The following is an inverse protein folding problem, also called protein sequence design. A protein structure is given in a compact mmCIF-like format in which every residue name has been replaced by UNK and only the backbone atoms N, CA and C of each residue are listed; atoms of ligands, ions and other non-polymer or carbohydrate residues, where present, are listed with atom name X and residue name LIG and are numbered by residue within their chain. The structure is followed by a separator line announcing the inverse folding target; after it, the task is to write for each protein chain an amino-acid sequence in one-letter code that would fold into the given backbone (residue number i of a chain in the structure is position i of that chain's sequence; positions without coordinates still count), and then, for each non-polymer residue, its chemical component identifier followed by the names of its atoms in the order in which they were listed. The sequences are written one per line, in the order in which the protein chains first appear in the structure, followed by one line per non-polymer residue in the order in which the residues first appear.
data_IF_179534437664
#
_entry.id   IF_179534437664
#
_cell.length_a   1.000
_cell.length_b   1.000
_cell.length_c   1.000
_cell.angle_alpha   90.00
_cell.angle_beta   90.00
_cell.angle_gamma   90.00
#
_symmetry.space_group_name_H-M   'P 1'
#
loop_
_entity.id
_entity.type
_entity.pdbx_description
1 polymer ?
#
# COMPACT_ATOMS: atom_id res chain seq x y z
N UNK A 1 -63.32 -50.50 -38.55
CA UNK A 1 -62.57 -50.17 -39.57
C UNK A 1 -62.10 -48.44 -39.78
N UNK A 2 -61.03 -48.32 -39.30
CA UNK A 2 -60.42 -46.95 -38.91
C UNK A 2 -58.83 -47.56 -38.77
N UNK A 3 -57.75 -48.56 -38.96
CA UNK A 3 -56.53 -48.95 -38.55
C UNK A 3 -55.62 -48.81 -39.70
N UNK A 4 -55.90 -48.62 -40.85
CA UNK A 4 -54.54 -48.52 -41.75
C UNK A 4 -54.43 -47.03 -42.23
N UNK A 5 -55.19 -46.28 -41.80
CA UNK A 5 -54.94 -44.46 -42.85
C UNK A 5 -54.08 -44.10 -40.88
N UNK A 6 -54.14 -44.50 -40.28
CA UNK A 6 -52.93 -44.00 -38.79
C UNK A 6 -51.45 -44.00 -38.84
N UNK A 7 -50.98 -45.69 -39.10
CA UNK A 7 -49.92 -45.79 -39.69
C UNK A 7 -49.13 -45.22 -40.72
N UNK A 8 -49.89 -44.46 -42.07
CA UNK A 8 -49.03 -43.95 -43.35
C UNK A 8 -48.93 -42.20 -42.72
N UNK A 9 -49.81 -41.77 -42.43
CA UNK A 9 -49.55 -40.24 -41.40
C UNK A 9 -48.23 -40.15 -40.28
N UNK A 10 -48.18 -41.26 -39.37
CA UNK A 10 -47.05 -41.61 -38.26
C UNK A 10 -45.90 -41.51 -39.02
N UNK A 11 -45.89 -42.39 -40.20
CA UNK A 11 -44.53 -42.86 -41.10
C UNK A 11 -43.84 -41.29 -41.46
N UNK A 12 -44.70 -40.69 -42.54
CA UNK A 12 -44.77 -39.39 -42.84
C UNK A 12 -43.98 -38.45 -42.91
N UNK A 13 -45.00 -38.03 -40.92
CA UNK A 13 -44.17 -37.00 -39.76
C UNK A 13 -42.96 -37.72 -39.50
N UNK A 14 -42.57 -38.64 -39.36
CA UNK A 14 -41.47 -39.30 -38.31
C UNK A 14 -39.98 -38.72 -39.93
N UNK A 15 -40.41 -39.43 -41.09
CA UNK A 15 -39.51 -38.91 -42.35
C UNK A 15 -38.90 -37.51 -42.75
N UNK A 16 -40.12 -36.61 -42.51
CA UNK A 16 -39.62 -35.34 -42.71
C UNK A 16 -39.33 -34.94 -41.47
N UNK A 17 -39.32 -35.00 -40.41
CA UNK A 17 -38.30 -34.73 -39.06
C UNK A 17 -37.36 -34.87 -38.95
N UNK A 18 -36.91 -35.93 -39.72
CA UNK A 18 -35.41 -36.57 -39.76
C UNK A 18 -34.43 -36.28 -40.63
N UNK A 19 -35.25 -35.07 -41.61
CA UNK A 19 -34.36 -34.20 -42.80
C UNK A 19 -34.36 -33.10 -42.61
N UNK A 20 -35.08 -32.68 -41.62
CA UNK A 20 -34.78 -31.39 -40.74
C UNK A 20 -34.03 -30.38 -39.97
N UNK A 21 -33.62 -31.94 -39.09
CA UNK A 21 -32.93 -31.60 -38.16
C UNK A 21 -31.47 -32.58 -37.54
N UNK A 22 -30.62 -32.44 -38.31
CA UNK A 22 -29.25 -33.36 -37.97
C UNK A 22 -28.71 -33.17 -36.64
N UNK A 23 -28.48 -34.54 -36.33
CA UNK A 23 -27.58 -34.83 -34.34
C UNK A 23 -26.58 -34.33 -34.61
N UNK A 24 -26.69 -33.91 -33.26
CA UNK A 24 -24.88 -33.53 -33.09
C UNK A 24 -24.50 -34.93 -32.56
N UNK A 25 -22.77 -35.22 -32.67
CA UNK A 25 -22.45 -36.80 -32.32
C UNK A 25 -22.30 -36.64 -30.47
N UNK A 26 -23.00 -37.55 -30.38
CA UNK A 26 -23.29 -37.77 -28.58
C UNK A 26 -21.10 -38.77 -28.23
N UNK A 27 -20.64 -38.34 -27.57
CA UNK A 27 -19.66 -38.85 -27.04
C UNK A 27 -19.56 -39.38 -25.63
N UNK A 28 -19.41 -40.99 -25.13
CA UNK A 28 -19.59 -41.60 -24.18
C UNK A 28 -19.37 -41.22 -22.64
N UNK A 29 -20.14 -41.25 -21.26
CA UNK A 29 -19.66 -40.97 -20.19
C UNK A 29 -18.82 -42.39 -19.69
N UNK A 30 -17.71 -42.21 -19.09
CA UNK A 30 -17.16 -42.72 -18.33
C UNK A 30 -16.81 -42.33 -16.84
N UNK A 31 -16.97 -42.98 -15.97
CA UNK A 31 -17.22 -42.62 -14.71
C UNK A 31 -15.85 -42.54 -13.67
N UNK A 32 -15.18 -41.37 -12.88
CA UNK A 32 -14.54 -41.36 -11.96
C UNK A 32 -15.12 -40.26 -10.91
N UNK A 33 -14.51 -41.02 -9.99
CA UNK A 33 -14.40 -40.67 -8.30
C UNK A 33 -14.79 -39.35 -7.80
N UNK A 34 -15.53 -39.02 -6.64
CA UNK A 34 -15.37 -37.79 -5.54
C UNK A 34 -14.13 -37.41 -4.99
N UNK A 35 -14.03 -36.37 -5.47
CA UNK A 35 -12.62 -35.84 -5.00
C UNK A 35 -13.29 -34.07 -4.79
N UNK A 36 -12.84 -33.76 -3.61
CA UNK A 36 -13.13 -32.25 -3.27
C UNK A 36 -13.30 -31.27 -3.98
N UNK A 37 -14.24 -30.54 -3.57
CA UNK A 37 -14.34 -28.82 -4.44
C UNK A 37 -13.03 -27.95 -3.01
N UNK A 38 -11.79 -28.11 -3.76
CA UNK A 38 -10.91 -27.29 -2.91
C UNK A 38 -11.38 -26.20 -3.76
N UNK A 39 -11.12 -24.63 -3.15
CA UNK A 39 -11.01 -23.35 -3.90
C UNK A 39 -10.11 -23.37 -5.45
N UNK A 40 -10.42 -22.76 -6.23
CA UNK A 40 -9.01 -22.58 -7.20
C UNK A 40 -7.97 -22.45 -7.15
N UNK A 41 -7.15 -22.70 -7.53
CA UNK A 41 -5.44 -22.69 -7.40
C UNK A 41 -5.91 -21.33 -8.50
N UNK A 42 -5.22 -19.69 -7.67
CA UNK A 42 -5.13 -18.96 -8.81
C UNK A 42 -3.50 -18.84 -9.26
N UNK A 43 -3.48 -19.05 -10.70
CA UNK A 43 -2.82 -19.09 -11.20
C UNK A 43 -2.02 -17.66 -11.40
N UNK A 44 -1.17 -16.87 -10.89
CA UNK A 44 -0.49 -15.48 -11.06
C UNK A 44 -0.58 -15.05 -12.38
N UNK A 45 -1.06 -14.01 -13.16
CA UNK A 45 -1.29 -13.85 -15.01
C UNK A 45 0.16 -12.98 -14.62
N UNK A 46 1.37 -13.19 -15.31
CA UNK A 46 2.70 -12.91 -15.55
C UNK A 46 2.65 -11.47 -15.73
N UNK A 47 3.61 -10.98 -14.94
CA UNK A 47 4.46 -9.84 -15.13
C UNK A 47 4.25 -8.62 -14.13
N UNK A 48 3.86 -9.17 -13.13
CA UNK A 48 4.02 -8.07 -11.95
C UNK A 48 5.30 -8.79 -10.76
N UNK A 49 6.04 -7.40 -9.60
CA UNK A 49 6.65 -7.85 -9.11
C UNK A 49 6.13 -8.36 -8.19
N UNK A 50 6.75 -9.77 -7.32
CA UNK A 50 6.27 -10.29 -6.24
C UNK A 50 6.32 -9.34 -4.90
N UNK A 51 5.11 -8.72 -4.93
CA UNK A 51 4.76 -7.79 -3.23
C UNK A 51 4.88 -9.21 -2.09
N UNK A 52 5.74 -9.09 -1.27
CA UNK A 52 5.39 -9.91 -0.01
C UNK A 52 5.26 -8.99 1.30
N UNK A 53 4.11 -9.49 1.86
CA UNK A 53 2.84 -9.65 2.89
C UNK A 53 3.53 -10.01 4.51
N UNK A 54 3.55 -9.50 5.05
CA UNK A 54 4.16 -10.37 6.86
C UNK A 54 3.42 -11.90 7.06
N UNK A 55 2.41 -12.10 5.91
CA UNK A 55 1.81 -13.15 6.23
C UNK A 55 3.24 -14.62 5.80
N UNK A 56 3.61 -13.87 4.52
CA UNK A 56 4.66 -14.58 3.79
C UNK A 56 6.20 -14.13 4.59
N UNK A 57 6.17 -13.62 5.33
CA UNK A 57 7.47 -13.56 6.38
C UNK A 57 7.14 -14.33 7.82
N UNK A 58 6.13 -15.10 7.70
CA UNK A 58 6.18 -15.57 9.20
C UNK A 58 6.00 -17.20 8.90
N UNK A 59 6.63 -17.49 7.38
CA UNK A 59 6.51 -18.80 6.67
C UNK A 59 7.89 -19.02 7.38
N UNK A 60 8.46 -20.50 7.54
CA UNK A 60 9.51 -20.63 8.10
C UNK A 60 10.86 -20.84 7.04
N UNK A 61 10.37 -21.14 6.06
CA UNK A 61 11.58 -20.86 4.60
C UNK A 61 11.68 -19.51 4.18
N UNK A 62 11.14 -18.16 5.11
CA UNK A 62 11.11 -17.42 4.18
C UNK A 62 12.13 -15.63 4.97
N UNK A 63 13.12 -15.15 4.44
CA UNK A 63 13.82 -14.61 5.40
C UNK A 63 14.21 -13.76 4.37
N UNK A 64 14.23 -12.19 4.90
CA UNK A 64 15.08 -10.51 4.26
C UNK A 64 16.29 -11.11 3.50
N UNK A 65 16.67 -11.00 2.73
CA UNK A 65 17.84 -11.62 1.90
C UNK A 65 18.66 -10.45 1.46
N UNK A 66 19.13 -10.23 1.90
CA UNK A 66 19.68 -8.86 1.40
C UNK A 66 20.98 -9.09 0.74
N UNK A 67 21.26 -10.07 1.03
CA UNK A 67 22.33 -10.85 -0.26
C UNK A 67 22.02 -11.04 -1.28
N UNK A 68 20.49 -11.65 -1.30
CA UNK A 68 20.04 -11.63 -2.54
C UNK A 68 19.34 -10.54 -3.10
N UNK A 69 18.23 -10.57 -3.68
CA UNK A 69 17.86 -9.27 -4.73
C UNK A 69 16.34 -8.54 -4.29
N UNK A 70 16.32 -9.23 -2.85
CA UNK A 70 15.15 -8.26 -2.00
C UNK A 70 15.59 -7.00 -1.68
N UNK A 71 14.55 -6.24 -1.75
CA UNK A 71 14.19 -4.90 -1.58
C UNK A 71 13.26 -4.37 -1.14
N UNK A 72 14.03 -3.66 0.25
CA UNK A 72 13.12 -3.17 1.21
C UNK A 72 11.95 -1.51 0.82
N UNK A 73 11.04 -1.41 0.75
CA UNK A 73 10.35 -0.03 -0.16
C UNK A 73 9.70 0.50 1.20
N UNK A 74 10.42 1.94 1.39
CA UNK A 74 9.35 3.09 2.15
C UNK A 74 8.24 3.94 1.75
N UNK A 75 7.49 3.65 1.88
CA UNK A 75 6.32 4.17 1.49
C UNK A 75 6.03 5.41 2.32
N UNK A 76 6.65 6.58 1.88
CA UNK A 76 6.09 7.87 3.21
C UNK A 76 5.01 8.70 2.76
N UNK A 77 4.31 8.56 3.73
CA UNK A 77 3.21 9.04 4.01
C UNK A 77 3.54 10.57 4.54
N UNK A 78 2.89 12.16 4.41
CA UNK A 78 3.19 12.85 5.16
C UNK A 78 2.93 12.93 6.45
N UNK A 79 4.06 13.36 7.41
CA UNK A 79 3.40 13.92 8.84
C UNK A 79 3.59 12.67 9.47
N UNK A 80 3.85 11.14 8.93
CA UNK A 80 3.82 10.34 9.87
C UNK A 80 5.11 9.70 10.74
N UNK A 81 5.69 10.80 10.94
CA UNK A 81 7.17 10.49 11.52
C UNK A 81 8.27 10.05 10.66
N UNK A 82 7.68 9.60 9.14
CA UNK A 82 8.32 8.54 8.25
C UNK A 82 10.44 9.62 8.14
N UNK A 83 10.03 10.71 8.61
CA UNK A 83 11.87 11.62 8.39
C UNK A 83 12.79 10.83 9.54
N UNK A 84 12.25 10.47 10.39
CA UNK A 84 12.36 10.16 11.99
C UNK A 84 13.00 8.62 11.59
N UNK A 85 11.70 7.47 10.92
CA UNK A 85 12.11 5.97 10.89
C UNK A 85 13.28 5.97 9.82
N UNK A 86 12.83 6.74 8.60
CA UNK A 86 14.11 6.77 7.04
C UNK A 86 14.89 6.92 7.35
N UNK A 87 15.30 8.23 9.08
CA UNK A 87 16.66 7.99 9.33
C UNK A 87 16.85 6.57 9.81
N UNK A 88 16.73 6.13 10.71
CA UNK A 88 16.78 5.12 11.39
C UNK A 88 17.25 3.93 10.60
N UNK A 89 16.34 3.55 9.52
CA UNK A 89 16.30 2.43 7.64
C UNK A 89 18.32 3.18 7.47
N UNK A 90 18.77 4.04 7.40
CA UNK A 90 20.05 4.37 6.73
C UNK A 90 20.79 4.69 7.68
N UNK A 91 20.88 4.76 9.02
CA UNK A 91 22.09 5.02 9.88
C UNK A 91 21.98 3.97 11.15
N UNK A 92 20.63 3.45 11.31
CA UNK A 92 21.03 2.91 12.98
C UNK A 92 20.12 1.47 12.64
N UNK A 93 20.23 1.07 11.86
CA UNK A 93 20.23 -0.93 11.42
C UNK A 93 21.53 -1.52 11.58
N UNK A 94 21.69 -2.57 11.79
CA UNK A 94 23.10 -3.65 12.79
C UNK A 94 23.33 -4.17 11.25
N UNK A 95 23.98 -4.08 10.39
CA UNK A 95 23.93 -4.25 8.94
C UNK A 95 25.53 -4.43 8.79
N UNK A 96 26.10 -5.82 7.84
CA UNK A 96 27.10 -6.17 7.04
C UNK A 96 28.13 -5.51 6.73
N UNK A 97 27.27 -4.88 5.70
CA UNK A 97 27.39 -3.27 5.27
C UNK A 97 26.98 -2.07 5.27
N UNK A 98 27.03 -1.35 6.07
CA UNK A 98 25.99 -0.22 6.85
C UNK A 98 25.90 0.92 5.43
N UNK A 99 25.03 1.37 5.58
CA UNK A 99 24.77 2.63 4.48
C UNK A 99 25.75 3.76 4.42
N UNK A 100 26.41 3.98 3.01
CA UNK A 100 27.41 5.47 3.19
C UNK A 100 26.60 6.83 3.46
N UNK A 101 26.61 6.82 4.42
CA UNK A 101 25.85 8.40 4.17
C UNK A 101 26.90 9.64 4.76
N UNK A 102 27.26 10.17 3.52
CA UNK A 102 28.43 11.70 3.66
C UNK A 102 27.51 12.87 3.69
N UNK A 103 28.31 13.63 5.36
CA UNK A 103 28.09 14.69 5.21
C UNK A 103 27.72 15.81 4.58
N UNK A 104 26.51 16.40 4.51
CA UNK A 104 26.10 17.14 3.95
C UNK A 104 24.97 16.97 2.47
N UNK A 105 25.22 15.56 2.53
CA UNK A 105 24.15 14.68 1.05
C UNK A 105 23.05 14.75 2.18
N UNK A 106 21.95 14.44 1.31
CA UNK A 106 20.29 14.39 1.64
C UNK A 106 20.34 12.64 1.55
N UNK A 107 21.30 12.38 0.64
CA UNK A 107 20.95 10.39 0.44
C UNK A 107 21.77 10.10 0.63
N UNK A 108 22.12 8.64 1.22
CA UNK A 108 22.63 7.70 1.58
C UNK A 108 23.08 6.53 0.40
N UNK A 109 24.05 6.27 0.48
CA UNK A 109 24.50 4.46 -0.59
C UNK A 109 24.66 3.67 0.40
N UNK A 110 22.74 2.89 0.40
CA UNK A 110 22.64 2.02 0.70
C UNK A 110 22.75 0.17 -0.36
N UNK A 111 24.13 -0.10 -0.82
CA UNK A 111 24.54 -0.72 -1.13
C UNK A 111 24.55 -2.52 -0.67
N UNK A 112 24.22 -2.85 -1.31
CA UNK A 112 24.62 -4.42 -0.60
C UNK A 112 25.96 -5.17 -0.83
N UNK A 113 26.66 -5.90 0.44
CA UNK A 113 27.20 -6.51 0.56
C UNK A 113 28.50 -6.83 -0.59
N UNK A 114 29.89 -6.59 -0.59
CA UNK A 114 30.34 -6.79 -1.97
C UNK A 114 30.49 -8.48 -2.47
N UNK A 115 30.51 -9.08 -1.79
CA UNK A 115 30.09 -10.68 -2.12
C UNK A 115 28.48 -10.71 -2.80
N UNK A 116 27.92 -10.02 -2.53
CA UNK A 116 26.16 -10.65 -3.02
C UNK A 116 25.80 -9.14 -3.34
N UNK A 117 26.29 -8.78 -4.87
CA UNK A 117 25.46 -7.94 -5.75
C UNK A 117 26.25 -6.31 -5.82
N UNK A 118 27.11 -6.51 -5.16
CA UNK A 118 27.95 -4.92 -5.10
C UNK A 118 27.29 -3.48 -4.89
N UNK A 119 27.11 -3.16 -6.48
CA UNK A 119 26.49 -1.65 -5.53
C UNK A 119 24.90 -1.84 -5.58
N UNK A 120 24.39 -2.41 -6.37
CA UNK A 120 22.92 -3.08 -6.18
C UNK A 120 22.18 -2.22 -4.78
N UNK A 121 21.18 -1.66 -4.69
CA UNK A 121 20.62 -1.13 -3.33
C UNK A 121 19.37 -2.28 -2.74
N UNK A 122 19.28 -2.61 -1.77
CA UNK A 122 18.33 -3.42 -0.99
C UNK A 122 17.20 -2.34 -0.22
N UNK A 123 17.22 -1.19 -0.37
CA UNK A 123 16.73 -0.24 0.28
C UNK A 123 16.30 0.86 -0.99
N UNK A 124 14.44 0.81 -1.04
CA UNK A 124 13.94 1.79 -1.88
C UNK A 124 13.60 3.04 -0.93
N UNK A 125 13.93 4.37 -0.86
CA UNK A 125 13.59 5.12 0.06
C UNK A 125 14.15 7.08 -0.27
N UNK A 126 13.14 7.68 0.34
CA UNK A 126 13.63 9.12 -0.08
C UNK A 126 15.39 9.41 0.47
N UNK A 127 15.40 8.26 1.14
CA UNK A 127 17.41 8.39 2.01
C UNK A 127 17.81 7.69 1.08
N UNK A 128 17.63 6.86 0.65
CA UNK A 128 18.48 5.81 0.00
C UNK A 128 18.52 6.38 -1.78
N UNK A 129 17.26 6.06 -2.45
CA UNK A 129 17.47 6.03 -3.57
C UNK A 129 17.09 7.81 -4.31
N UNK A 130 15.84 8.11 -3.06
CA UNK A 130 15.41 9.78 -3.42
C UNK A 130 13.70 9.48 -4.13
N UNK A 131 13.21 10.16 -4.46
CA UNK A 131 12.33 10.25 -5.05
C UNK A 131 11.67 10.21 -6.06
N UNK A 132 12.49 8.74 -6.32
CA UNK A 132 12.82 8.29 -8.31
C UNK A 132 11.59 8.02 -8.69
N UNK A 133 9.84 7.96 -8.25
CA UNK A 133 8.89 7.48 -8.15
C UNK A 133 7.75 8.85 -8.35
N UNK A 134 8.49 9.98 -7.83
CA UNK A 134 7.31 10.77 -7.54
C UNK A 134 8.00 11.73 -5.82
N UNK A 135 7.67 12.94 -5.41
CA UNK A 135 7.69 13.37 -4.47
C UNK A 135 6.75 12.38 -3.49
N UNK A 136 7.05 11.94 -2.16
CA UNK A 136 5.97 10.90 -1.17
C UNK A 136 5.26 10.57 -2.04
N UNK A 137 5.49 9.14 -3.24
CA UNK A 137 4.92 8.42 -4.04
C UNK A 137 3.99 7.73 -3.20
N UNK A 138 3.14 7.90 -3.21
CA UNK A 138 2.08 6.69 -3.18
C UNK A 138 1.80 5.20 -3.26
N UNK A 139 0.73 4.27 -2.96
CA UNK A 139 1.23 2.90 -3.22
C UNK A 139 0.69 2.91 -4.52
N UNK A 140 -0.20 3.67 -5.12
CA UNK A 140 -0.48 3.59 -6.94
C UNK A 140 0.70 3.98 -7.56
N UNK A 141 1.41 4.80 -7.32
CA UNK A 141 2.25 5.38 -7.76
C UNK A 141 3.87 4.41 -8.00
N UNK A 142 3.88 3.99 -6.72
CA UNK A 142 5.08 2.99 -6.09
C UNK A 142 5.16 1.99 -6.81
N UNK A 143 3.91 1.49 -6.33
CA UNK A 143 3.57 -0.13 -7.11
C UNK A 143 3.23 -0.04 -8.32
N UNK A 144 3.69 0.74 -9.25
CA UNK A 144 3.79 0.77 -10.84
C UNK A 144 4.94 0.87 -11.17
N UNK A 145 6.18 1.96 -10.62
CA UNK A 145 7.03 2.24 -10.64
C UNK A 145 8.47 1.66 -10.25
N UNK A 146 8.24 1.35 -8.71
CA UNK A 146 9.45 0.79 -8.58
C UNK A 146 10.40 0.06 -8.91
N UNK A 147 10.19 -1.41 -9.46
CA UNK A 147 10.34 -2.21 -10.72
C UNK A 147 11.69 -1.42 -11.93
N UNK A 148 10.68 -1.06 -12.72
CA UNK A 148 11.72 -0.09 -13.81
C UNK A 148 12.29 0.79 -13.11
N UNK A 149 12.00 1.81 -12.18
CA UNK A 149 13.24 2.65 -11.39
C UNK A 149 14.62 2.10 -10.58
N UNK A 150 14.42 0.73 -10.54
CA UNK A 150 15.47 0.02 -9.80
C UNK A 150 16.18 -0.36 -11.03
N UNK A 151 15.81 -1.23 -11.85
CA UNK A 151 16.14 -1.39 -13.24
C UNK A 151 17.22 -0.30 -13.88
N UNK A 152 16.52 1.36 -13.84
CA UNK A 152 17.24 2.12 -14.78
C UNK A 152 18.70 2.42 -13.89
N UNK A 153 18.54 2.36 -12.78
CA UNK A 153 19.50 2.97 -11.53
C UNK A 153 20.42 1.66 -11.56
N UNK A 154 20.32 0.52 -11.61
CA UNK A 154 21.22 -0.73 -11.76
C UNK A 154 21.76 -0.71 -13.63
N UNK A 155 21.17 -0.42 -14.33
CA UNK A 155 21.41 -0.64 -15.60
C UNK A 155 21.20 -1.60 -16.05
N UNK A 156 20.32 -2.88 -15.25
CA UNK A 156 19.97 -4.30 -15.26
C UNK A 156 18.76 -4.49 -14.81
N UNK A 157 18.11 -5.70 -15.51
CA UNK A 157 16.86 -5.80 -14.69
C UNK A 157 17.48 -6.72 -13.65
N UNK A 158 16.60 -7.13 -13.04
CA UNK A 158 16.85 -8.07 -11.82
C UNK A 158 15.39 -8.52 -11.51
N UNK A 159 15.02 -10.09 -11.32
CA UNK A 159 13.98 -10.32 -10.67
C UNK A 159 13.85 -9.94 -8.97
N UNK A 160 13.14 -9.14 -8.76
CA UNK A 160 13.40 -8.40 -7.00
C UNK A 160 12.04 -8.99 -6.51
N UNK A 161 12.34 -9.02 -5.38
CA UNK A 161 11.18 -9.45 -4.33
C UNK A 161 10.91 -8.07 -3.30
N UNK A 162 9.83 -7.33 -3.16
CA UNK A 162 9.36 -6.31 -2.93
C UNK A 162 8.34 -5.95 -1.34
N UNK A 163 9.35 -5.86 -0.30
CA UNK A 163 8.70 -5.39 1.13
C UNK A 163 8.46 -4.48 1.41
N UNK A 164 6.75 -4.08 1.24
CA UNK A 164 6.54 -2.41 1.63
C UNK A 164 6.52 -2.14 2.97
N UNK A 165 7.00 -1.08 3.15
CA UNK A 165 6.52 -0.66 4.83
C UNK A 165 6.72 1.01 4.55
N UNK A 166 5.54 0.94 5.69
CA UNK A 166 5.23 2.37 5.94
C UNK A 166 5.00 2.93 7.46
N UNK A 167 4.68 3.77 7.83
CA UNK A 167 4.23 4.37 9.15
C UNK A 167 2.95 5.46 8.72
N UNK A 168 2.04 4.79 10.29
CA UNK A 168 1.01 5.89 9.95
C UNK A 168 1.04 6.25 11.55
N UNK A 169 -0.45 7.56 11.66
CA UNK A 169 -0.18 8.31 12.44
C UNK A 169 -1.91 8.61 12.95
N UNK A 170 -2.06 8.62 14.46
CA UNK A 170 -3.07 8.98 14.46
C UNK A 170 -4.26 10.27 13.48
N UNK A 171 -4.87 10.09 13.13
CA UNK A 171 -5.41 11.17 12.24
C UNK A 171 -5.53 12.18 12.23
N UNK A 172 -6.30 12.55 13.64
CA UNK A 172 -6.20 14.40 13.84
C UNK A 172 -4.46 14.77 13.86
N UNK A 173 -3.87 14.38 15.37
CA UNK A 173 -2.60 14.93 15.21
C UNK A 173 -2.16 15.04 13.87
N UNK A 174 -1.97 14.12 12.78
CA UNK A 174 -1.27 14.11 11.59
C UNK A 174 -1.65 15.44 10.61
N UNK A 175 -3.09 15.55 10.68
CA UNK A 175 -3.61 16.74 10.19
C UNK A 175 -3.43 17.90 10.60
N UNK A 176 -3.25 18.29 12.03
CA UNK A 176 -2.83 19.12 12.57
C UNK A 176 -1.18 19.30 12.29
N UNK A 177 -0.84 18.73 12.54
CA UNK A 177 0.99 18.31 11.81
C UNK A 177 0.95 18.56 10.45
N UNK A 178 0.31 18.65 9.52
CA UNK A 178 0.13 19.22 8.16
C UNK A 178 0.09 20.37 8.53
N UNK A 179 -1.22 20.84 8.82
CA UNK A 179 -1.59 22.11 8.79
C UNK A 179 -0.52 22.73 9.39
N UNK A 180 0.78 22.96 10.11
CA UNK A 180 1.22 23.88 11.17
C UNK A 180 2.10 23.56 9.75
N UNK A 181 2.74 22.71 9.05
CA UNK A 181 3.88 22.62 8.11
C UNK A 181 3.70 23.30 6.88
N UNK A 182 1.97 23.15 5.91
CA UNK A 182 1.64 24.39 5.03
C UNK A 182 1.52 25.55 5.06
N UNK A 183 1.22 25.78 6.83
CA UNK A 183 1.20 27.53 7.22
C UNK A 183 2.90 28.09 7.29
N UNK A 184 3.76 27.00 7.46
CA UNK A 184 5.27 27.35 7.20
C UNK A 184 5.43 27.67 5.39
N UNK A 185 4.48 27.06 4.94
CA UNK A 185 5.36 26.98 3.57
C UNK A 185 5.53 25.57 2.49
N UNK A 186 5.19 24.53 3.78
CA UNK A 186 5.21 23.31 2.61
C UNK A 186 4.15 23.20 1.86
N UNK A 187 4.15 22.88 0.80
CA UNK A 187 3.07 22.33 -0.31
C UNK A 187 3.05 20.96 -0.59
N UNK A 188 3.97 20.22 -1.28
CA UNK A 188 4.75 19.40 -1.91
C UNK A 188 4.21 19.19 -3.33
N UNK A 189 3.89 20.10 -3.92
CA UNK A 189 3.62 20.21 -5.32
C UNK A 189 4.49 19.57 -6.16
N UNK A 190 5.61 19.28 -5.98
CA UNK A 190 6.30 18.76 -6.84
C UNK A 190 6.31 16.80 -6.81
N UNK A 191 4.81 16.28 -5.90
CA UNK A 191 4.33 15.27 -6.79
C UNK A 191 3.51 14.99 -7.45
N UNK A 192 3.88 14.43 -7.98
CA UNK A 192 3.19 13.24 -9.60
C UNK A 192 1.57 13.02 -9.78
N UNK A 193 1.35 12.22 -8.38
CA UNK A 193 0.21 11.85 -8.20
C UNK A 193 -0.44 10.88 -9.24
N UNK A 194 0.81 10.13 -9.85
CA UNK A 194 0.54 9.25 -11.31
C UNK A 194 -0.63 7.89 -10.90
N UNK A 195 -1.69 8.33 -11.53
CA UNK A 195 -2.25 7.39 -11.48
C UNK A 195 -2.97 6.83 -12.57
N UNK A 196 -3.21 5.83 -13.42
CA UNK A 196 -3.66 5.33 -14.95
C UNK A 196 -2.75 6.11 -15.90
N UNK A 197 -1.63 6.15 -15.50
CA UNK A 197 -0.35 6.04 -16.38
C UNK A 197 -0.55 7.77 -16.42
N UNK A 198 -0.77 8.39 -16.02
CA UNK A 198 -1.11 9.82 -16.16
C UNK A 198 -0.96 11.01 -15.01
N UNK A 199 -0.85 12.12 -14.66
CA UNK A 199 -1.13 13.08 -14.01
C UNK A 199 -2.47 13.49 -13.52
N UNK A 200 -3.29 13.81 -12.88
CA UNK A 200 -4.60 14.56 -12.71
C UNK A 200 -4.40 15.64 -13.52
N UNK A 201 -5.55 16.50 -13.94
CA UNK A 201 -5.63 17.63 -14.34
C UNK A 201 -6.25 18.67 -13.73
N UNK A 202 -6.27 19.97 -13.67
CA UNK A 202 -6.45 21.08 -12.58
C UNK A 202 -8.07 20.65 -11.75
N UNK A 203 -8.31 20.24 -13.01
CA UNK A 203 -9.76 19.87 -12.85
C UNK A 203 -10.15 19.18 -11.85
N UNK A 204 -9.66 17.99 -11.86
CA UNK A 204 -9.34 16.92 -10.99
C UNK A 204 -9.19 17.08 -9.85
N UNK A 205 -7.83 18.23 -9.97
CA UNK A 205 -7.23 17.67 -8.27
C UNK A 205 -6.72 19.63 -8.43
N UNK A 206 -7.68 20.62 -8.03
CA UNK A 206 -7.62 22.13 -8.10
C UNK A 206 -6.53 21.98 -6.40
N UNK A 207 -5.98 23.49 -6.62
CA UNK A 207 -5.36 23.50 -5.82
C UNK A 207 -5.87 24.70 -4.43
N UNK A 208 -5.76 24.47 -3.11
CA UNK A 208 -6.55 25.14 -2.13
C UNK A 208 -5.90 26.78 -2.11
N UNK A 209 -4.78 26.96 -2.82
CA UNK A 209 -4.04 28.36 -2.65
C UNK A 209 -3.70 28.83 -4.23
N UNK A 210 -3.47 30.30 -3.91
CA UNK A 210 -3.25 31.00 -5.30
C UNK A 210 -1.31 30.96 -5.28
N UNK A 211 -0.88 30.84 -6.35
CA UNK A 211 0.58 31.51 -6.31
C UNK A 211 1.88 30.29 -5.91
N UNK A 212 2.50 30.78 -5.29
CA UNK A 212 3.95 29.91 -5.02
C UNK A 212 3.56 28.71 -3.58
N UNK A 213 2.87 29.52 -2.78
CA UNK A 213 2.52 28.04 -1.30
C UNK A 213 1.53 28.98 -0.75
N UNK A 214 1.02 28.26 0.73
CA UNK A 214 -0.02 28.83 0.90
C UNK A 214 -0.07 29.03 2.95
N UNK A 215 1.50 29.76 2.73
CA UNK A 215 1.68 30.43 3.63
C UNK A 215 0.88 30.97 4.33
N UNK A 216 0.82 31.05 5.85
CA UNK A 216 0.03 31.61 6.81
C UNK A 216 -1.82 31.68 6.91
N UNK A 217 -1.85 30.28 6.13
CA UNK A 217 -3.56 30.42 5.72
C UNK A 217 -3.93 30.15 7.53
N UNK A 218 -5.16 30.49 7.39
CA UNK A 218 -5.74 30.39 8.92
C UNK A 218 -6.00 28.77 8.96
N UNK A 219 -6.73 28.18 10.46
CA UNK A 219 -7.05 26.65 10.42
C UNK A 219 -8.00 26.38 9.83
N UNK A 220 -8.99 27.56 9.56
CA UNK A 220 -10.32 27.80 8.78
C UNK A 220 -10.49 27.42 7.30
N UNK A 221 -9.51 28.45 7.03
CA UNK A 221 -9.43 27.65 5.95
C UNK A 221 -8.57 26.54 4.84
N UNK A 222 -7.77 26.36 6.02
CA UNK A 222 -7.26 25.06 5.70
C UNK A 222 -8.18 23.70 5.62
N UNK A 223 -9.20 23.94 6.74
CA UNK A 223 -10.25 22.98 6.60
C UNK A 223 -11.41 23.45 5.61
N UNK A 224 -11.90 24.38 5.10
CA UNK A 224 -12.42 24.52 4.03
C UNK A 224 -12.48 24.38 3.08
N UNK A 225 -11.14 24.26 2.43
CA UNK A 225 -10.62 24.05 1.30
C UNK A 225 -11.14 22.25 0.49
N UNK A 226 -11.99 21.93 -0.08
CA UNK A 226 -12.59 20.70 -0.37
C UNK A 226 -11.80 20.10 -1.17
N UNK A 227 -10.61 20.18 -2.09
CA UNK A 227 -9.71 19.70 -2.50
C UNK A 227 -8.08 18.97 -1.58
N UNK A 228 -8.08 19.77 -0.23
CA UNK A 228 -7.40 19.57 0.72
C UNK A 228 -6.80 18.58 0.90
N UNK A 229 -5.93 18.33 -0.09
CA UNK A 229 -4.89 16.56 0.78
C UNK A 229 -5.02 16.53 1.35
N UNK A 230 -4.37 17.29 2.91
CA UNK A 230 -4.37 16.77 4.00
C UNK A 230 -5.68 15.75 4.79
N UNK A 231 -6.99 16.07 3.79
CA UNK A 231 -7.94 15.14 4.17
C UNK A 231 -7.85 13.64 3.61
N UNK A 232 -8.31 12.64 4.43
CA UNK A 232 -7.84 10.92 4.62
C UNK A 232 -6.71 10.83 3.53
N UNK A 233 -5.64 11.59 4.24
CA UNK A 233 -4.15 11.24 2.91
C UNK A 233 -3.72 9.83 3.65
N UNK A 234 -3.77 9.39 4.80
CA UNK A 234 -3.21 8.11 4.78
C UNK A 234 -4.43 7.09 3.97
N UNK A 235 -5.55 7.30 4.32
CA UNK A 235 -6.12 6.25 3.34
C UNK A 235 -6.10 6.31 1.70
N UNK A 236 -5.95 7.66 1.23
CA UNK A 236 -6.18 8.00 -0.34
C UNK A 236 -4.57 7.48 -0.60
N UNK A 237 -3.33 7.68 0.27
CA UNK A 237 -2.24 7.20 0.11
C UNK A 237 -1.80 5.59 -0.07
N UNK A 238 -2.78 4.68 0.89
CA UNK A 238 -2.51 3.17 0.87
C UNK A 238 -3.56 2.98 0.11
N UNK A 239 -4.35 3.37 -0.48
CA UNK A 239 -5.43 2.65 -1.48
C UNK A 239 -4.50 2.47 -2.87
N UNK A 240 -5.61 1.99 -3.93
CA UNK A 240 -5.29 1.62 -5.16
C UNK A 240 -6.56 2.39 -5.69
N UNK A 241 -5.60 3.71 -6.12
CA UNK A 241 -6.86 4.84 -6.76
C UNK A 241 -7.04 4.05 -8.20
N UNK A 242 -6.74 3.46 -9.14
CA UNK A 242 -7.44 3.11 -10.00
C UNK A 242 -8.38 2.31 -9.95
N UNK A 243 -9.07 1.80 -8.65
CA UNK A 243 -10.66 1.20 -8.11
C UNK A 243 -11.39 2.12 -8.33
N UNK A 244 -11.26 3.82 -7.77
CA UNK A 244 -11.87 4.64 -7.90
C UNK A 244 -11.39 5.79 -8.98
N UNK A 245 -11.59 5.54 -10.21
CA UNK A 245 -11.65 6.38 -11.13
C UNK A 245 -10.34 7.49 -10.99
N UNK A 246 -8.86 7.40 -10.18
CA UNK A 246 -8.04 7.92 -9.90
C UNK A 246 -8.87 9.37 -9.55
N UNK A 247 -8.37 10.60 -9.51
CA UNK A 247 -8.75 11.65 -8.96
C UNK A 247 -10.01 11.93 -9.89
N UNK A 248 -10.59 11.72 -10.95
CA UNK A 248 -12.10 11.89 -10.92
C UNK A 248 -12.99 11.49 -9.91
N UNK A 249 -13.28 12.60 -9.39
CA UNK A 249 -14.51 12.31 -8.56
C UNK A 249 -16.10 11.94 -9.28
N UNK A 250 -16.51 12.70 -10.63
CA UNK A 250 -17.41 12.00 -11.11
C UNK A 250 -18.09 11.36 -11.01
N UNK A 251 -17.15 10.14 -11.51
CA UNK A 251 -17.42 8.65 -12.03
C UNK A 251 -18.16 7.83 -11.55
N UNK A 252 -18.29 8.23 -9.42
CA UNK A 252 -19.02 7.11 -9.04
C UNK A 252 -19.18 8.18 -7.52
N UNK A 253 -20.63 7.88 -6.67
CA UNK A 253 -20.75 8.61 -5.74
C UNK A 253 -19.61 8.56 -4.42
N UNK A 254 -20.10 9.60 -3.90
CA UNK A 254 -18.60 9.74 -2.91
C UNK A 254 -18.78 8.49 -1.60
N UNK A 255 -19.79 8.29 -1.24
CA UNK A 255 -20.26 6.84 -0.38
C UNK A 255 -19.29 5.85 -0.78
N UNK A 256 -19.60 5.38 -2.21
CA UNK A 256 -19.16 4.25 -2.95
C UNK A 256 -17.46 4.27 -3.09
N UNK A 257 -17.00 5.32 -3.48
CA UNK A 257 -15.20 5.81 -3.38
C UNK A 257 -14.84 5.43 -2.15
N UNK A 258 -15.57 5.94 -1.05
CA UNK A 258 -15.54 5.84 0.16
C UNK A 258 -14.80 4.33 0.89
N UNK A 259 -15.90 3.53 0.83
CA UNK A 259 -15.98 2.34 0.90
C UNK A 259 -15.24 1.54 0.01
N UNK A 260 -14.46 1.78 -1.04
CA UNK A 260 -13.71 1.26 -2.30
C UNK A 260 -12.48 1.65 -1.72
N UNK A 261 -12.31 2.92 -1.27
CA UNK A 261 -10.76 3.64 -1.07
C UNK A 261 -10.67 2.48 0.30
N UNK A 262 -11.23 2.82 1.22
CA UNK A 262 -11.11 2.41 2.81
C UNK A 262 -10.65 0.74 2.52
N UNK A 263 -11.80 -0.20 1.85
CA UNK A 263 -11.61 -1.52 1.73
C UNK A 263 -9.77 -1.65 0.83
N UNK A 264 -9.62 -0.94 0.28
CA UNK A 264 -8.35 -1.00 -0.48
C UNK A 264 -6.85 -0.39 0.16
N UNK A 265 -7.48 -0.11 1.15
CA UNK A 265 -6.12 0.86 1.51
C UNK A 265 -6.24 -0.04 3.25
N UNK A 266 -7.12 -0.65 3.41
CA UNK A 266 -6.91 -2.33 4.35
C UNK A 266 -6.30 -3.29 3.87
N UNK A 267 -7.00 -3.45 3.08
CA UNK A 267 -5.93 -4.73 2.17
C UNK A 267 -4.87 -4.13 1.60
N UNK A 268 -4.02 -3.20 1.30
CA UNK A 268 -2.55 -2.93 1.01
C UNK A 268 -1.98 -2.34 2.65
N UNK A 269 -2.34 -2.12 3.11
CA UNK A 269 -2.02 -2.55 4.76
C UNK A 269 -1.30 -3.46 4.93
N UNK A 270 -2.74 -4.55 5.31
CA UNK A 270 -2.13 -5.93 5.44
C UNK A 270 -1.90 -6.67 4.87
N UNK A 271 -1.48 -6.41 3.19
CA UNK A 271 -0.35 -7.05 2.61
C UNK A 271 1.32 -6.15 2.47
N UNK A 272 1.25 -5.04 3.48
CA UNK A 272 2.77 -4.62 3.92
C UNK A 272 3.20 -6.02 4.76
N UNK A 273 4.71 -5.57 4.51
CA UNK A 273 5.68 -6.58 5.14
C UNK A 273 5.41 -6.10 6.42
N UNK A 274 5.86 -4.84 6.55
CA UNK A 274 5.73 -4.27 7.83
C UNK A 274 4.99 -2.89 7.83
N UNK A 275 4.37 -2.38 8.90
CA UNK A 275 4.39 -1.17 9.20
C UNK A 275 4.59 -0.70 10.74
N UNK A 276 4.50 0.91 11.11
CA UNK A 276 3.93 1.43 12.15
C UNK A 276 3.92 2.52 12.78
N UNK A 277 3.29 2.51 13.98
CA UNK A 277 2.20 3.38 14.38
C UNK A 277 3.81 4.52 15.01
N UNK A 278 3.26 5.96 14.46
CA UNK A 278 4.06 7.03 15.51
C UNK A 278 3.84 7.04 16.55
N UNK A 279 2.36 6.92 17.42
CA UNK A 279 2.24 6.77 18.93
C UNK A 279 2.48 5.63 19.81
N UNK A 280 3.46 4.64 18.69
CA UNK A 280 3.78 3.37 19.18
C UNK A 280 4.91 2.80 18.66
N UNK A 281 6.48 3.90 18.99
CA UNK A 281 7.15 3.46 18.83
C UNK A 281 8.24 2.35 19.24
N UNK A 282 7.83 1.86 20.68
CA UNK A 282 9.01 0.95 20.92
C UNK A 282 8.03 -0.51 20.40
N UNK A 283 6.79 -0.42 19.87
CA UNK A 283 6.41 -1.83 19.54
C UNK A 283 6.24 -1.87 17.91
N UNK A 284 6.08 -0.65 17.21
CA UNK A 284 7.00 -0.58 16.26
C UNK A 284 8.42 -1.01 15.70
N UNK A 285 9.28 -0.80 16.79
CA UNK A 285 10.37 -1.44 16.36
C UNK A 285 10.77 -2.80 16.60
N UNK A 286 9.69 -3.48 17.26
CA UNK A 286 9.98 -4.72 18.11
C UNK A 286 9.23 -5.55 16.71
N UNK A 287 8.26 -5.31 16.75
CA UNK A 287 7.57 -5.77 14.97
C UNK A 287 8.64 -5.72 13.84
N UNK A 288 9.50 -4.52 13.73
CA UNK A 288 10.40 -4.32 12.55
C UNK A 288 11.39 -5.57 12.46
N UNK A 289 11.98 -5.69 13.86
CA UNK A 289 13.34 -6.18 14.42
C UNK A 289 13.01 -8.31 14.26
N UNK A 290 11.63 -8.13 14.48
CA UNK A 290 11.09 -9.44 14.46
C UNK A 290 10.25 -9.82 13.22
N UNK A 291 9.54 -8.75 12.63
CA UNK A 291 9.85 -8.69 10.99
C UNK A 291 10.53 -9.53 10.00
N UNK A 292 11.89 -8.44 9.97
CA UNK A 292 12.63 -9.03 8.87
C UNK A 292 14.59 -9.35 9.27
N UNK A 293 14.03 -9.97 11.22
CA UNK A 293 15.63 -10.39 11.30
C UNK A 293 16.71 -9.35 11.48
N UNK A 294 16.31 -8.56 11.60
CA UNK A 294 17.30 -6.86 11.38
C UNK A 294 17.24 -6.59 12.95
N UNK A 295 17.93 -5.92 13.19
CA UNK A 295 18.30 -4.73 14.89
C UNK A 295 18.57 -3.44 14.19
N UNK A 296 18.08 -2.60 15.63
CA UNK A 296 18.33 -1.33 15.83
C UNK A 296 19.84 -0.76 16.24
N UNK A 297 20.83 -0.60 16.34
CA UNK A 297 22.16 0.09 17.08
C UNK A 297 21.35 0.86 18.03
N UNK A 298 20.25 2.10 17.33
CA UNK A 298 19.20 3.05 18.70
C UNK A 298 17.94 2.67 18.45
N UNK A 299 17.98 2.74 20.02
CA UNK A 299 16.24 2.43 19.57
C UNK A 299 15.32 3.08 19.60
N UNK A 300 14.02 3.46 19.17
CA UNK A 300 13.19 4.51 18.56
C UNK A 300 12.96 5.32 19.66
N UNK A 301 12.77 6.29 19.71
CA UNK A 301 12.37 7.29 20.99
C UNK A 301 10.69 7.35 20.33
N UNK A 302 10.12 7.46 21.94
CA UNK A 302 8.94 7.94 22.12
C UNK A 302 8.52 9.08 22.44
N UNK A 303 7.98 9.87 21.42
CA UNK A 303 7.92 11.81 21.65
C UNK A 303 6.37 11.75 21.57
N UNK A 304 6.48 11.91 22.94
CA UNK A 304 4.68 11.91 24.24
C UNK A 304 4.18 13.34 23.51
N UNK A 305 5.21 14.17 23.38
CA UNK A 305 4.82 15.69 23.40
C UNK A 305 5.70 15.99 21.51
N UNK A 306 4.74 16.04 20.67
CA UNK A 306 5.17 16.61 19.55
C UNK A 306 4.74 18.04 19.34
N UNK A 307 4.74 18.59 18.70
CA UNK A 307 4.51 20.08 18.06
C UNK A 307 3.06 20.05 17.47
N UNK A 308 2.68 19.11 16.99
CA UNK A 308 1.27 18.81 16.91
C UNK A 308 0.22 18.62 18.47
N UNK A 309 0.87 17.49 19.10
CA UNK A 309 0.00 17.66 20.24
C UNK A 309 -0.07 18.96 21.24
N UNK A 310 1.14 19.65 21.26
CA UNK A 310 0.88 20.47 21.41
C UNK A 310 0.01 21.57 21.03
N UNK A 311 -0.02 21.79 19.51
CA UNK A 311 -0.47 22.76 19.01
C UNK A 311 -2.27 22.11 19.21
N UNK A 312 -2.83 20.94 19.54
CA UNK A 312 -4.02 20.20 19.88
C UNK A 312 -4.49 21.32 21.05
N UNK A 313 -4.10 21.65 22.01
CA UNK A 313 -4.10 22.31 23.22
C UNK A 313 -4.87 23.71 22.96
N UNK A 314 -4.75 24.47 21.72
CA UNK A 314 -4.81 25.65 21.27
C UNK A 314 -5.96 25.41 20.72
N UNK A 315 -6.48 24.61 19.73
CA UNK A 315 -7.53 24.07 18.94
C UNK A 315 -8.87 23.78 19.76
N UNK A 316 -10.24 24.59 19.64
CA UNK A 316 -11.34 24.49 20.10
C UNK A 316 -11.72 22.81 19.77
N UNK A 317 -12.39 22.20 20.80
CA UNK A 317 -12.99 21.24 20.52
C UNK A 317 -13.88 20.60 19.73
N UNK A 318 -14.66 21.52 19.16
CA UNK A 318 -15.20 21.45 17.82
C UNK A 318 -14.50 21.40 16.54
N UNK A 319 -13.83 22.17 16.62
CA UNK A 319 -12.92 21.95 15.19
C UNK A 319 -11.81 21.03 15.47
N UNK A 320 -11.34 20.18 16.59
CA UNK A 320 -11.28 18.64 16.66
C UNK A 320 -12.16 18.21 15.87
N UNK A 321 -13.02 17.70 16.26
CA UNK A 321 -14.54 17.20 15.88
C UNK A 321 -14.71 17.39 14.50
N UNK A 322 -14.50 18.31 13.96
CA UNK A 322 -14.54 18.80 12.42
C UNK A 322 -13.43 18.08 11.70
N UNK A 323 -12.11 18.12 12.15
CA UNK A 323 -11.37 17.34 11.79
C UNK A 323 -11.30 15.93 11.67
N UNK A 324 -12.37 15.32 12.48
CA UNK A 324 -12.21 13.84 12.85
C UNK A 324 -13.24 13.54 12.30
N UNK A 325 -14.28 14.05 11.47
CA UNK A 325 -15.15 13.83 10.82
C UNK A 325 -14.87 13.96 9.06
N UNK A 326 -13.81 15.52 9.45
CA UNK A 326 -13.29 15.06 7.50
C UNK A 326 -12.79 14.27 7.22
N UNK A 327 -11.44 13.81 8.60
CA UNK A 327 -10.48 12.98 8.43
C UNK A 327 -10.98 11.00 8.46
N UNK A 328 -12.89 11.10 8.29
CA UNK A 328 -13.23 9.77 8.62
C UNK A 328 -12.81 8.22 8.28
N UNK A 329 -12.13 8.87 7.07
CA UNK A 329 -11.62 7.23 6.27
C UNK A 329 -10.51 6.73 7.15
N UNK A 330 -9.33 8.18 7.37
CA UNK A 330 -8.18 7.79 7.96
C UNK A 330 -8.49 7.35 9.33
N UNK A 331 -9.22 7.41 10.34
CA UNK A 331 -9.62 7.48 11.71
C UNK A 331 -10.17 5.58 11.67
N UNK A 332 -10.92 5.25 10.41
CA UNK A 332 -11.66 3.49 10.50
C UNK A 332 -10.25 3.12 10.17
N UNK A 333 -9.49 3.63 8.67
CA UNK A 333 -8.02 2.75 8.67
C UNK A 333 -7.17 3.08 9.97
N UNK A 334 -7.07 3.57 11.14
CA UNK A 334 -6.19 3.89 12.22
C UNK A 334 -6.37 2.77 12.99
N UNK A 335 -7.74 3.22 13.42
CA UNK A 335 -8.44 2.08 14.65
C UNK A 335 -8.04 0.25 14.04
N UNK A 336 -8.24 0.15 12.35
CA UNK A 336 -7.86 -1.05 11.94
C UNK A 336 -6.30 -1.09 11.80
N UNK A 337 -5.62 -0.45 11.90
CA UNK A 337 -3.96 -0.62 12.08
C UNK A 337 -3.77 -0.69 13.42
N UNK A 338 -4.52 -0.21 14.31
CA UNK A 338 -4.01 -0.59 15.71
C UNK A 338 -4.63 -2.35 16.01
N UNK A 339 -5.45 -2.33 15.50
CA UNK A 339 -6.08 -3.96 15.83
C UNK A 339 -5.10 -5.03 14.97
N UNK A 340 -4.56 -4.29 14.26
CA UNK A 340 -3.76 -5.62 13.39
C UNK A 340 -2.18 -5.30 13.58
N UNK A 341 -1.59 -4.58 14.34
CA UNK A 341 -0.69 -4.24 14.74
C UNK A 341 -0.84 -5.39 16.16
N UNK A 342 -1.89 -5.17 16.79
CA UNK A 342 -1.87 -6.17 18.08
C UNK A 342 -1.89 -7.62 17.70
N UNK A 343 -2.52 -7.98 16.53
CA UNK A 343 -2.82 -9.11 15.87
C UNK A 343 -1.14 -9.75 15.29
N UNK A 344 -0.50 -8.33 14.82
CA UNK A 344 0.65 -9.17 13.88
C UNK A 344 2.01 -9.37 15.74
N UNK A 345 1.66 -8.96 16.39
CA UNK A 345 2.82 -8.91 17.66
C UNK A 345 2.37 -10.49 18.08
N UNK A 346 1.16 -10.27 18.81
CA UNK A 346 0.52 -11.81 19.02
C UNK A 346 0.91 -13.04 18.32
N UNK A 347 1.20 -12.70 16.94
CA UNK A 347 1.62 -13.95 16.37
C UNK A 347 3.15 -14.22 15.84
N UNK A 348 3.81 -13.48 16.65
CA UNK A 348 5.41 -13.42 16.39
C UNK A 348 5.60 -13.80 17.76
N UNK A 349 5.15 -13.63 19.48
CA UNK A 349 5.56 -14.22 20.07
C UNK A 349 5.02 -15.88 20.20
N UNK A 350 4.00 -16.29 19.80
CA UNK A 350 3.95 -17.22 19.48
C UNK A 350 4.66 -18.44 18.59
N UNK A 351 4.84 -17.49 17.25
CA UNK A 351 6.29 -17.93 16.55
C UNK A 351 7.73 -18.15 17.45
N UNK A 352 8.13 -17.39 18.72
CA UNK A 352 9.03 -17.39 19.25
C UNK A 352 8.79 -18.37 20.45
N UNK A 353 7.81 -18.45 20.80
CA UNK A 353 7.29 -20.00 21.87
C UNK A 353 7.80 -21.05 20.93
N UNK A 354 7.47 -21.71 20.06
CA UNK A 354 7.00 -22.73 19.49
C UNK A 354 8.33 -22.92 18.89
N UNK A 355 9.45 -22.17 18.78
CA UNK A 355 11.11 -22.22 18.34
C UNK A 355 12.02 -22.63 19.21
N UNK A 356 11.50 -22.65 21.28
CA UNK A 356 12.16 -22.64 22.10
C UNK A 356 12.14 -23.88 22.86
N UNK A 357 10.63 -24.29 22.61
CA UNK A 357 10.41 -25.68 22.78
C UNK A 357 11.32 -26.66 21.88
#
# INVERSE_FOLDING_TARGET
MVRPLLCALVVFVLVVAAYLFPRLPSHRVASVGRAGLGPPRFVTREGRPSKLSFEDMLRDDFEFDMRGSDVMVFLHIQKTGGTVFGRHLVRDLELERPCQCLRGRKRCRCARPPSAGGQRSWLFSRYSTGWKCGLHADWTELTACVDHAMDRAEKAPAKRRYFYVTLLREPVARFLSEFRHVQRGATWRGSRHLCGGRAPTADELPLCFNGTDWRDVTFQEFLACPSNLAVNRQTRMLADLTLVGCYNRSGMSEHERDLLLLASARKNLRSTAFFGLTEEQHLSQQLFEATFGLRFVRPFEQLNETRSTAAQGRVPPDDLEAVRRLNHLDVQLYDYAQKLMSERLQRLKERGSNQGS
#
